data_IF_433000730696
#
_entry.id   IF_433000730696
#
_cell.length_a   1.000
_cell.length_b   1.000
_cell.length_c   1.000
_cell.angle_alpha   90.00
_cell.angle_beta   90.00
_cell.angle_gamma   90.00
#
_symmetry.space_group_name_H-M   'P 1'
#
loop_
_entity.id
_entity.type
_entity.pdbx_description
1 polymer ?
#
# COMPACT_ATOMS: atom_id res chain seq x y z
N UNK A 1 -7.69 14.77 5.84
CA UNK A 1 -8.04 14.70 4.29
C UNK A 1 -6.99 13.65 3.35
N UNK A 2 -7.61 12.93 2.92
CA UNK A 2 -7.01 11.57 2.01
C UNK A 2 -6.73 11.95 0.73
N UNK A 3 -5.69 12.20 -0.11
CA UNK A 3 -5.17 11.79 -1.41
C UNK A 3 -6.65 10.80 -2.26
N UNK A 4 -6.83 11.16 -3.15
CA UNK A 4 -7.78 10.00 -3.87
C UNK A 4 -7.17 10.14 -4.88
N UNK A 5 -7.57 8.69 -6.23
CA UNK A 5 -7.03 8.75 -7.92
C UNK A 5 -7.55 10.27 -8.14
N UNK A 6 -8.90 10.48 -7.92
CA UNK A 6 -9.29 11.76 -9.00
C UNK A 6 -8.43 12.84 -8.46
N UNK A 7 -7.55 13.36 -7.15
CA UNK A 7 -7.21 14.08 -7.06
C UNK A 7 -5.44 14.56 -7.74
N UNK A 8 -5.24 12.59 -7.64
CA UNK A 8 -4.11 12.06 -8.51
C UNK A 8 -3.82 12.81 -10.04
N UNK A 9 -5.10 12.48 -10.77
CA UNK A 9 -5.19 13.10 -12.04
C UNK A 9 -5.70 14.35 -11.80
N UNK A 10 -6.50 14.97 -11.38
CA UNK A 10 -5.97 16.75 -11.08
C UNK A 10 -4.78 16.80 -10.82
N UNK A 11 -4.20 17.19 -10.75
CA UNK A 11 -2.82 17.13 -10.05
C UNK A 11 -1.87 17.09 -11.56
N UNK A 12 -2.07 15.60 -12.41
CA UNK A 12 -1.15 15.75 -13.60
C UNK A 12 -1.85 16.49 -14.61
N UNK A 13 -3.22 16.55 -14.90
CA UNK A 13 -4.00 17.71 -15.60
C UNK A 13 -3.25 18.77 -15.70
N UNK A 14 -2.79 19.55 -14.05
CA UNK A 14 -2.39 20.46 -13.68
C UNK A 14 -0.99 20.85 -14.68
N UNK A 15 -0.05 19.87 -14.61
CA UNK A 15 1.54 20.09 -15.45
C UNK A 15 1.38 19.54 -16.63
N UNK A 16 0.08 19.07 -17.39
CA UNK A 16 0.11 19.23 -19.08
C UNK A 16 -0.51 17.74 -19.43
N UNK A 17 -0.77 16.87 -18.86
CA UNK A 17 -1.28 15.42 -19.14
C UNK A 17 -2.68 15.54 -19.12
N UNK A 18 -3.39 14.64 -20.60
CA UNK A 18 -4.91 15.14 -20.59
C UNK A 18 -5.64 14.08 -19.69
N UNK A 19 -6.81 14.05 -19.98
CA UNK A 19 -7.31 13.05 -18.61
C UNK A 19 -7.46 11.74 -19.26
N UNK A 20 -7.82 11.25 -20.28
CA UNK A 20 -7.53 10.47 -20.48
C UNK A 20 -6.36 9.29 -20.23
N UNK A 21 -5.15 9.99 -20.86
CA UNK A 21 -4.32 9.16 -20.21
C UNK A 21 -3.01 9.61 -18.80
N UNK A 22 -3.84 10.27 -18.09
CA UNK A 22 -3.53 10.23 -16.67
C UNK A 22 -4.02 9.46 -16.07
N UNK A 23 -5.48 9.28 -16.49
CA UNK A 23 -6.21 7.67 -15.54
C UNK A 23 -5.98 6.50 -16.15
N UNK A 24 -5.30 6.53 -17.46
CA UNK A 24 -4.75 5.05 -17.77
C UNK A 24 -3.24 5.11 -17.37
N UNK A 25 -2.81 5.89 -17.16
CA UNK A 25 -1.37 5.48 -16.23
C UNK A 25 -1.54 5.37 -15.14
N UNK A 26 -2.24 6.06 -14.24
CA UNK A 26 -2.47 5.79 -12.87
C UNK A 26 -3.01 4.28 -12.32
N UNK A 27 -4.19 4.25 -13.27
CA UNK A 27 -4.44 2.39 -13.48
C UNK A 27 -3.63 1.81 -13.57
N UNK A 28 -2.75 1.91 -14.52
CA UNK A 28 -1.61 0.77 -14.90
C UNK A 28 -0.84 0.76 -13.89
N UNK A 29 -0.30 2.28 -13.33
CA UNK A 29 0.41 1.78 -12.40
C UNK A 29 0.07 0.76 -11.02
N UNK A 30 -1.00 1.57 -10.92
CA UNK A 30 -1.95 0.45 -9.65
C UNK A 30 -1.97 -0.71 -9.86
N UNK A 31 -2.36 -1.25 -10.99
CA UNK A 31 -2.49 -2.58 -11.68
C UNK A 31 -0.83 -3.57 -11.56
N UNK A 32 0.43 -2.82 -11.59
CA UNK A 32 1.23 -3.46 -11.32
C UNK A 32 1.46 -3.36 -10.35
N UNK A 33 1.70 -2.98 -9.29
CA UNK A 33 1.89 -2.51 -8.19
C UNK A 33 0.87 -3.55 -7.29
N UNK A 34 -0.31 -4.08 -7.40
CA UNK A 34 -1.33 -5.22 -7.19
C UNK A 34 -0.56 -6.31 -7.26
N UNK A 35 -0.34 -6.52 -9.15
CA UNK A 35 -0.24 -8.33 -9.10
C UNK A 35 1.49 -7.99 -8.50
N UNK A 36 2.16 -7.67 -8.13
CA UNK A 36 3.51 -8.03 -7.40
C UNK A 36 3.23 -8.19 -6.06
N UNK A 37 2.35 -7.14 -5.44
CA UNK A 37 2.01 -7.73 -4.08
C UNK A 37 1.44 -9.21 -3.99
N UNK A 38 0.03 -9.39 -4.89
CA UNK A 38 -0.05 -10.65 -5.09
C UNK A 38 0.48 -11.61 -4.64
N UNK A 39 1.48 -11.72 -5.78
CA UNK A 39 2.52 -12.92 -6.35
C UNK A 39 3.13 -13.04 -4.41
N UNK A 40 3.63 -11.74 -3.74
CA UNK A 40 4.39 -11.73 -2.82
C UNK A 40 5.62 -11.82 -2.90
N UNK A 41 5.64 -10.25 -3.96
CA UNK A 41 6.69 -9.73 -3.99
C UNK A 41 6.73 -8.48 -3.43
N UNK A 42 7.80 -7.82 -3.01
CA UNK A 42 7.50 -6.15 -2.37
C UNK A 42 7.73 -5.37 -3.66
N UNK A 43 6.91 -4.22 -3.19
CA UNK A 43 7.29 -2.95 -4.05
C UNK A 43 8.24 -2.02 -3.24
N UNK A 44 9.11 -1.50 -4.15
CA UNK A 44 10.32 -0.46 -3.75
C UNK A 44 10.29 0.76 -4.33
N UNK A 45 9.95 1.81 -3.95
CA UNK A 45 9.79 3.27 -4.60
C UNK A 45 10.66 3.97 -3.94
N UNK A 46 11.59 4.33 -4.34
CA UNK A 46 12.88 4.62 -4.34
C UNK A 46 12.58 6.50 -3.40
N UNK A 47 12.91 7.15 -2.52
CA UNK A 47 12.80 8.10 -1.70
C UNK A 47 11.30 8.51 -1.42
N UNK A 48 10.38 7.01 -1.78
CA UNK A 48 9.26 7.03 -0.98
C UNK A 48 9.16 6.34 0.03
N UNK A 49 9.01 4.73 -0.25
CA UNK A 49 9.14 3.88 0.51
C UNK A 49 8.81 2.55 -0.08
N UNK A 50 8.84 1.54 0.65
CA UNK A 50 8.56 0.00 0.74
C UNK A 50 7.37 -0.31 0.94
N UNK A 51 6.66 -1.17 0.12
CA UNK A 51 5.44 -1.99 0.57
C UNK A 51 5.75 -3.64 0.61
N UNK A 52 5.85 -3.97 1.60
CA UNK A 52 6.30 -5.44 2.02
C UNK A 52 5.35 -6.04 2.55
N UNK A 53 5.15 -7.85 1.53
CA UNK A 53 4.25 -8.91 2.37
C UNK A 53 5.00 -9.58 2.94
N UNK A 54 4.16 -9.57 3.93
CA UNK A 54 4.24 -10.67 5.05
C UNK A 54 3.00 -11.56 5.39
N UNK A 55 3.28 -13.10 5.22
CA UNK A 55 3.41 -14.10 6.16
C UNK A 55 2.92 -13.83 7.40
N UNK A 56 1.80 -14.17 8.18
CA UNK A 56 1.29 -14.19 9.57
C UNK A 56 0.86 -15.48 9.46
N UNK A 57 1.41 -16.55 10.08
CA UNK A 57 1.13 -17.78 10.47
C UNK A 57 0.10 -17.84 11.40
N UNK A 58 -0.40 -19.02 11.29
CA UNK A 58 -1.81 -19.48 12.13
C UNK A 58 -1.17 -19.64 13.83
N UNK A 59 -2.23 -18.97 14.32
CA UNK A 59 -1.20 -18.42 15.84
C UNK A 59 -3.11 -18.79 16.65
N UNK A 60 -2.50 -18.92 17.68
CA UNK A 60 -3.92 -19.25 18.95
C UNK A 60 -3.89 -17.69 19.76
N UNK A 61 -5.13 -17.11 19.66
CA UNK A 61 -5.77 -15.69 20.12
C UNK A 61 -6.70 -15.96 21.54
N UNK A 62 -7.31 -14.90 21.71
CA UNK A 62 -8.79 -15.34 22.81
C UNK A 62 -9.78 -14.36 22.19
N UNK A 63 -10.36 -14.49 22.51
CA UNK A 63 -11.86 -14.12 22.25
C UNK A 63 -11.81 -13.00 23.67
N UNK A 64 -11.61 -11.85 23.51
CA UNK A 64 -12.07 -10.75 25.00
C UNK A 64 -13.12 -10.53 25.15
N UNK A 65 -14.34 -11.18 24.49
CA UNK A 65 -16.08 -11.34 24.95
C UNK A 65 -16.28 -12.76 25.65
N UNK A 66 -15.52 -14.14 25.43
CA UNK A 66 -15.93 -15.12 25.75
C UNK A 66 -14.78 -15.58 26.82
N UNK A 67 -13.40 -15.30 26.55
CA UNK A 67 -12.22 -15.76 26.89
C UNK A 67 -11.99 -17.40 26.41
N UNK A 68 -12.78 -17.57 25.42
CA UNK A 68 -12.33 -18.52 24.42
C UNK A 68 -10.78 -18.71 23.69
N UNK A 69 -10.15 -19.73 23.08
CA UNK A 69 -8.86 -19.68 22.60
C UNK A 69 -9.67 -20.02 21.28
N UNK A 70 -9.18 -18.73 20.14
CA UNK A 70 -9.66 -18.59 18.54
C UNK A 70 -8.00 -19.00 18.01
N UNK A 71 -8.52 -20.04 16.64
CA UNK A 71 -7.19 -20.37 15.86
C UNK A 71 -7.70 -18.96 14.98
N UNK A 72 -6.47 -18.04 14.78
CA UNK A 72 -6.09 -16.99 14.00
C UNK A 72 -5.81 -17.69 12.43
N UNK A 73 -6.00 -18.15 11.05
CA UNK A 73 -5.85 -18.12 10.17
C UNK A 73 -4.66 -17.68 9.58
N UNK A 74 -3.48 -18.52 8.87
CA UNK A 74 -2.99 -18.22 8.20
C UNK A 74 -2.84 -17.13 7.08
N UNK A 75 -2.35 -15.32 6.94
CA UNK A 75 -2.64 -14.63 6.39
C UNK A 75 -2.02 -14.18 6.03
N UNK A 76 -1.38 -13.22 4.70
CA UNK A 76 -0.93 -12.36 3.88
C UNK A 76 -1.22 -11.18 4.56
N UNK A 77 -0.46 -9.95 4.90
CA UNK A 77 -0.45 -8.85 5.27
C UNK A 77 0.00 -7.52 4.49
N UNK A 78 0.24 -6.83 4.07
CA UNK A 78 0.88 -5.50 3.41
C UNK A 78 1.27 -4.56 4.22
N UNK A 79 2.85 -4.44 4.71
CA UNK A 79 2.76 -2.90 5.95
C UNK A 79 3.60 -2.27 4.76
N UNK A 80 3.99 -1.04 5.03
CA UNK A 80 4.49 0.40 4.29
C UNK A 80 5.69 0.57 5.35
N UNK A 81 6.83 0.61 4.56
CA UNK A 81 7.90 1.67 5.57
C UNK A 81 8.04 2.29 4.84
N UNK A 82 8.02 3.56 5.72
CA UNK A 82 8.57 4.76 4.75
C UNK A 82 10.39 4.88 4.62
N UNK A 83 10.60 5.36 3.31
CA UNK A 83 12.21 5.90 3.08
C UNK A 83 12.45 7.02 4.50
N UNK A 84 14.09 6.91 4.86
CA UNK A 84 14.73 8.05 5.44
C UNK A 84 14.64 9.21 4.69
N UNK A 85 14.43 9.35 3.58
CA UNK A 85 14.53 10.70 2.91
C UNK A 85 12.95 11.20 3.24
N UNK A 86 11.84 10.56 3.05
CA UNK A 86 10.43 10.81 3.59
C UNK A 86 10.58 11.12 4.76
N UNK A 87 11.28 9.81 5.50
CA UNK A 87 10.76 10.35 6.95
C UNK A 87 11.23 11.64 7.49
N UNK A 88 12.62 11.89 7.19
CA UNK A 88 13.33 13.60 7.13
C UNK A 88 12.50 14.31 6.97
N UNK A 89 11.39 14.44 5.60
CA UNK A 89 10.87 15.36 5.21
C UNK A 89 9.56 15.62 6.55
N UNK A 90 9.07 14.47 6.94
CA UNK A 90 8.45 14.39 8.21
C UNK A 90 7.96 14.98 9.14
N UNK A 91 9.55 14.60 10.09
CA UNK A 91 10.06 15.29 10.98
C UNK A 91 11.00 16.42 10.72
N UNK A 92 10.90 17.29 9.90
CA UNK A 92 11.84 18.31 9.75
C UNK A 92 10.91 19.76 10.72
#
# INVERSE_FOLDING_TARGET
>A
MSLTKTEIVEDLLRIGFNRKKSVQMLERLLEIMKKNLESGEDVLISGFGKFCVKEKRERRGRNPATGDDLILDKRKVITFNCSSVLRDKLND
#
